data_IF_259299696484
#
_entry.id   IF_259299696484
#
_cell.length_a   1.000
_cell.length_b   1.000
_cell.length_c   1.000
_cell.angle_alpha   90.00
_cell.angle_beta   90.00
_cell.angle_gamma   90.00
#
_symmetry.space_group_name_H-M   'P 1'
#
loop_
_entity.id
_entity.type
_entity.pdbx_description
1 polymer ?
#
# COMPACT_ATOMS: atom_id res chain seq x y z
N UNK A 1 -19.34 -17.80 -1.04
CA UNK A 1 -19.51 -17.15 0.72
C UNK A 1 -18.11 -17.09 0.63
N UNK A 2 -16.73 -17.36 -0.22
CA UNK A 2 -16.13 -17.20 -0.26
C UNK A 2 -15.13 -15.91 0.23
N UNK A 3 -15.80 -14.58 0.26
CA UNK A 3 -15.23 -13.14 -0.23
C UNK A 3 -16.23 -12.25 1.02
N UNK A 4 -16.98 -13.19 2.15
CA UNK A 4 -17.10 -12.53 3.24
C UNK A 4 -16.37 -12.12 4.41
N UNK A 5 -15.64 -11.05 4.39
CA UNK A 5 -15.03 -10.71 6.09
C UNK A 5 -16.00 -10.20 6.99
N UNK A 6 -15.88 -10.99 8.09
CA UNK A 6 -16.30 -10.96 9.54
C UNK A 6 -15.65 -9.42 10.58
N UNK A 7 -16.48 -8.96 10.32
CA UNK A 7 -16.61 -7.38 11.73
C UNK A 7 -16.76 -7.24 12.21
N UNK A 8 -15.99 -7.43 13.37
CA UNK A 8 -16.49 -7.37 15.14
C UNK A 8 -17.12 -5.98 15.11
N UNK A 9 -18.55 -6.11 15.68
CA UNK A 9 -19.48 -5.02 15.82
C UNK A 9 -18.99 -4.97 17.20
N UNK A 10 -18.21 -3.72 18.37
CA UNK A 10 -18.29 -3.57 19.51
C UNK A 10 -19.26 -2.06 19.58
N UNK A 11 -19.11 -2.56 21.26
CA UNK A 11 -20.00 -1.56 21.67
C UNK A 11 -19.50 0.13 22.00
N UNK A 12 -19.66 0.94 21.74
CA UNK A 12 -19.05 2.15 21.64
C UNK A 12 -18.28 2.81 23.16
N UNK A 13 -18.76 2.29 24.32
CA UNK A 13 -17.94 2.03 25.39
C UNK A 13 -16.48 1.14 25.10
N UNK A 14 -16.98 -0.18 24.69
CA UNK A 14 -15.78 -0.73 24.16
C UNK A 14 -14.19 -0.09 23.52
N UNK A 15 -15.02 0.28 22.38
CA UNK A 15 -14.20 1.15 21.63
C UNK A 15 -13.72 2.48 22.34
N UNK A 16 -13.82 2.92 23.26
CA UNK A 16 -13.10 3.58 24.01
C UNK A 16 -12.40 3.38 25.23
N UNK A 17 -12.61 1.87 25.70
CA UNK A 17 -11.66 1.74 26.66
C UNK A 17 -10.77 0.95 25.79
N UNK A 18 -11.02 0.47 24.41
CA UNK A 18 -9.85 -0.27 23.96
C UNK A 18 -8.71 0.74 23.35
N UNK A 19 -9.25 2.09 23.12
CA UNK A 19 -8.29 3.77 22.76
C UNK A 19 -7.28 3.53 23.81
N UNK A 20 -8.05 3.44 24.82
CA UNK A 20 -6.91 3.74 26.35
C UNK A 20 -5.79 2.60 26.20
N UNK A 21 -6.56 1.19 25.81
CA UNK A 21 -5.57 0.09 26.15
C UNK A 21 -4.38 0.15 24.78
N UNK A 22 -4.97 0.65 23.47
CA UNK A 22 -3.89 1.42 22.66
C UNK A 22 -3.16 2.06 22.90
N UNK A 23 -3.35 2.94 23.21
CA UNK A 23 -2.57 4.48 24.06
C UNK A 23 -1.31 3.85 24.32
N UNK A 24 -1.52 2.96 25.55
CA UNK A 24 -0.40 2.37 26.48
C UNK A 24 0.32 1.62 25.57
N UNK A 25 -0.35 0.18 25.11
CA UNK A 25 0.42 -0.37 23.97
C UNK A 25 1.71 0.00 23.12
N UNK A 26 1.08 1.27 22.58
CA UNK A 26 1.66 1.70 21.39
C UNK A 26 2.82 2.99 22.04
N UNK A 27 2.63 3.56 23.39
CA UNK A 27 3.74 4.12 24.00
C UNK A 27 5.21 2.78 24.56
N UNK A 28 4.00 1.83 24.67
CA UNK A 28 5.40 1.01 25.48
C UNK A 28 6.41 0.01 24.41
N UNK A 29 5.54 -0.04 23.31
CA UNK A 29 6.68 -1.46 21.71
C UNK A 29 7.13 -0.03 21.08
N UNK A 30 6.82 1.49 21.32
CA UNK A 30 7.02 2.23 20.20
C UNK A 30 8.58 2.62 19.89
N UNK A 31 9.67 1.86 20.10
CA UNK A 31 11.37 1.62 20.34
C UNK A 31 11.16 0.63 19.38
N UNK A 32 10.46 -0.89 19.85
CA UNK A 32 10.19 -2.01 18.89
C UNK A 32 9.93 -2.34 17.47
N UNK A 33 8.93 -1.24 17.08
CA UNK A 33 8.40 -0.73 16.08
C UNK A 33 9.29 -1.03 14.71
N UNK A 34 8.81 -1.78 13.62
CA UNK A 34 10.04 -1.73 12.35
C UNK A 34 9.83 -0.29 11.92
N UNK A 35 11.21 0.38 11.75
CA UNK A 35 10.74 1.03 10.77
C UNK A 35 10.02 1.68 9.57
N UNK A 36 10.11 0.33 8.75
CA UNK A 36 9.30 -0.36 7.31
C UNK A 36 8.08 -0.14 7.41
N UNK A 37 7.58 -0.01 8.56
CA UNK A 37 5.98 -0.41 8.80
C UNK A 37 5.41 0.96 8.43
N UNK A 38 4.58 1.58 7.32
CA UNK A 38 3.88 2.64 7.21
C UNK A 38 2.66 2.70 7.90
N UNK A 39 1.83 1.56 7.80
CA UNK A 39 0.22 1.32 8.21
C UNK A 39 0.45 1.42 9.39
N UNK A 40 -1.01 2.39 10.32
CA UNK A 40 -1.26 2.64 11.52
C UNK A 40 0.28 3.17 12.84
N UNK A 41 0.73 4.15 12.23
CA UNK A 41 1.40 5.06 12.45
C UNK A 41 1.29 5.89 12.32
N UNK A 42 1.46 7.05 13.83
CA UNK A 42 1.34 8.46 13.63
C UNK A 42 2.58 9.28 13.08
N UNK A 43 2.29 9.77 11.67
CA UNK A 43 2.73 10.61 11.27
C UNK A 43 3.34 9.62 9.51
N UNK A 44 2.78 8.79 9.37
CA UNK A 44 2.82 7.94 7.95
C UNK A 44 1.42 7.83 7.54
N UNK A 45 1.66 7.64 6.33
CA UNK A 45 0.50 7.37 5.66
C UNK A 45 0.66 6.39 3.99
N UNK A 46 -0.20 6.16 3.41
CA UNK A 46 -0.18 5.25 2.23
C UNK A 46 0.73 6.10 1.14
N UNK A 47 0.27 7.78 0.88
CA UNK A 47 1.46 8.37 0.28
C UNK A 47 2.94 8.15 0.99
N UNK A 48 3.67 8.26 2.20
CA UNK A 48 4.28 8.38 2.49
C UNK A 48 5.07 7.05 2.02
N UNK A 49 4.64 5.88 1.88
CA UNK A 49 4.94 4.76 1.64
C UNK A 49 5.40 4.50 0.07
N UNK A 50 4.39 4.52 -0.74
CA UNK A 50 4.32 5.08 -2.17
C UNK A 50 5.69 6.19 -2.67
N UNK A 51 5.94 6.75 -2.31
CA UNK A 51 6.57 7.97 -2.51
C UNK A 51 8.26 7.35 -2.30
N UNK A 52 8.03 6.73 -0.88
CA UNK A 52 9.43 6.15 -0.39
C UNK A 52 10.05 4.98 -1.20
N UNK A 53 9.00 3.74 -1.74
CA UNK A 53 9.32 3.35 -2.35
C UNK A 53 9.68 3.59 -3.85
N UNK A 54 9.27 4.22 -4.32
CA UNK A 54 9.31 5.05 -5.74
C UNK A 54 10.72 5.57 -5.87
N UNK A 55 11.02 6.30 -4.59
CA UNK A 55 12.58 6.87 -4.52
C UNK A 55 13.24 6.43 -4.57
N UNK A 56 13.08 5.36 -3.69
CA UNK A 56 14.26 4.01 -3.38
C UNK A 56 14.68 3.19 -4.73
N UNK A 57 13.53 2.74 -5.80
CA UNK A 57 13.84 1.94 -7.03
C UNK A 57 14.46 3.28 -8.08
N UNK A 58 13.86 4.39 -8.16
CA UNK A 58 14.63 5.42 -8.99
C UNK A 58 15.95 5.85 -8.30
N UNK A 59 16.79 5.93 -6.47
CA UNK A 59 17.63 5.49 -6.30
C UNK A 59 18.70 4.69 -6.52
N UNK A 60 18.08 3.04 -6.72
CA UNK A 60 19.08 2.47 -6.88
C UNK A 60 19.40 2.30 -8.50
N UNK A 61 18.58 2.84 -9.35
CA UNK A 61 18.47 2.62 -10.78
C UNK A 61 19.28 4.05 -11.07
N UNK A 62 19.40 4.92 -10.71
CA UNK A 62 20.63 6.20 -10.67
C UNK A 62 21.84 5.85 -10.24
N UNK A 63 22.29 5.41 -9.14
CA UNK A 63 23.13 5.06 -8.68
C UNK A 63 23.89 4.13 -9.14
N UNK A 64 23.47 2.94 -10.21
CA UNK A 64 24.21 1.94 -10.67
C UNK A 64 24.42 2.15 -12.02
N UNK A 65 24.29 3.12 -12.53
CA UNK A 65 24.59 3.16 -14.12
C UNK A 65 23.35 2.37 -14.74
N UNK A 66 23.81 2.20 -15.99
CA UNK A 66 23.05 1.45 -17.53
C UNK A 66 23.12 0.28 -17.12
N UNK A 67 23.05 -0.57 -16.50
CA UNK A 67 23.35 -1.74 -16.36
C UNK A 67 23.03 -2.31 -14.96
N UNK A 68 21.78 -2.16 -14.23
CA UNK A 68 21.45 -2.62 -13.49
C UNK A 68 19.70 -2.89 -13.58
N UNK A 69 19.39 -3.72 -13.05
CA UNK A 69 17.82 -3.59 -12.51
C UNK A 69 17.47 -3.47 -11.27
N UNK A 70 15.77 -3.26 -10.75
CA UNK A 70 15.88 -3.64 -9.48
C UNK A 70 14.24 -4.68 -9.68
N UNK A 71 14.37 -5.60 -8.97
CA UNK A 71 13.67 -6.62 -8.29
C UNK A 71 12.66 -6.04 -7.19
N UNK A 72 11.39 -6.02 -7.94
CA UNK A 72 10.26 -6.01 -6.85
C UNK A 72 9.63 -6.90 -6.44
N UNK A 73 9.54 -7.63 -5.08
CA UNK A 73 8.85 -8.67 -5.00
C UNK A 73 7.70 -8.04 -4.08
N UNK A 74 6.44 -8.79 -3.93
CA UNK A 74 4.95 -8.17 -3.49
C UNK A 74 4.30 -9.21 -2.97
N UNK A 75 4.37 -9.36 -1.79
CA UNK A 75 4.18 -10.38 -1.18
C UNK A 75 2.58 -10.29 0.26
N UNK A 76 1.57 -11.57 -0.38
CA UNK A 76 0.40 -11.21 0.05
C UNK A 76 0.16 -12.07 0.76
N UNK A 77 -0.69 -12.01 2.16
CA UNK A 77 -1.16 -13.40 2.91
C UNK A 77 -3.02 -13.36 3.05
N UNK A 78 -2.98 -14.59 2.76
CA UNK A 78 -4.26 -15.14 2.88
C UNK A 78 -5.00 -14.98 4.40
N UNK A 79 -6.32 -13.96 4.11
CA UNK A 79 -7.23 -13.85 5.36
C UNK A 79 -6.39 -13.45 6.55
N UNK A 80 -5.09 -12.67 7.23
CA UNK A 80 -4.22 -12.06 7.35
C UNK A 80 -5.42 -12.36 8.92
N UNK A 81 -5.92 -11.50 9.46
CA UNK A 81 -6.66 -11.47 10.04
C UNK A 81 -6.94 -12.40 11.20
N UNK A 82 -7.93 -13.53 10.39
CA UNK A 82 -8.18 -14.67 10.70
C UNK A 82 -7.58 -15.58 11.03
N UNK A 83 -6.10 -15.84 10.61
CA UNK A 83 -5.51 -16.53 11.28
C UNK A 83 -4.26 -16.14 11.97
N UNK A 84 -4.56 -15.24 12.92
CA UNK A 84 -4.01 -14.51 14.33
C UNK A 84 -4.11 -15.97 15.22
N UNK A 85 -2.84 -16.10 15.81
CA UNK A 85 -2.82 -17.58 16.93
C UNK A 85 -2.83 -16.19 18.29
N UNK A 86 -3.50 -15.95 18.86
CA UNK A 86 -3.42 -14.98 19.96
C UNK A 86 -2.52 -15.73 20.94
N UNK A 87 -2.07 -16.98 21.26
CA UNK A 87 -0.92 -17.14 22.51
C UNK A 87 0.29 -16.89 21.71
N UNK A 88 0.47 -16.81 20.38
CA UNK A 88 1.58 -16.37 19.67
C UNK A 88 1.79 -14.67 19.90
N UNK A 89 0.37 -13.73 19.22
CA UNK A 89 0.39 -12.84 20.05
C UNK A 89 0.85 -12.18 21.46
N UNK A 90 0.19 -12.67 22.84
CA UNK A 90 0.49 -12.45 23.43
C UNK A 90 2.20 -12.73 23.50
N UNK A 91 2.65 -13.77 23.39
CA UNK A 91 3.89 -13.76 23.50
C UNK A 91 4.53 -12.49 22.90
N UNK A 92 4.48 -12.44 21.44
CA UNK A 92 5.17 -11.46 20.87
C UNK A 92 4.99 -10.23 21.73
N UNK A 93 3.98 -9.61 22.31
CA UNK A 93 3.26 -8.58 23.00
C UNK A 93 4.30 -8.15 24.25
N UNK A 94 4.73 -9.62 24.94
CA UNK A 94 5.59 -9.62 26.00
C UNK A 94 6.88 -8.95 25.53
N UNK A 95 7.08 -9.81 24.26
CA UNK A 95 8.77 -9.94 23.81
C UNK A 95 8.97 -8.35 23.21
N UNK A 96 7.63 -7.58 22.92
CA UNK A 96 7.73 -6.10 22.50
C UNK A 96 7.87 -4.68 23.69
N UNK A 97 8.04 -5.61 24.87
CA UNK A 97 8.14 -5.18 26.08
C UNK A 97 6.74 -3.75 26.74
N UNK A 98 5.58 -4.91 26.32
CA UNK A 98 4.16 -4.47 26.98
C UNK A 98 4.12 -4.48 28.61
N UNK A 99 3.82 -3.69 29.02
CA UNK A 99 3.90 -2.86 30.61
C UNK A 99 3.23 -4.65 31.19
N UNK A 100 3.65 -5.37 32.24
CA UNK A 100 2.67 -6.52 32.73
C UNK A 100 1.44 -6.63 32.80
N UNK A 101 1.08 -5.32 33.22
CA UNK A 101 -0.55 -4.55 34.17
C UNK A 101 -1.27 -5.23 32.65
N UNK A 102 -1.09 -4.61 31.40
CA UNK A 102 -1.90 -4.99 30.07
C UNK A 102 -2.24 -6.33 29.89
N UNK A 103 -1.33 -7.38 29.88
CA UNK A 103 -0.65 -8.99 29.57
C UNK A 103 -1.77 -9.64 29.94
N UNK A 104 -2.76 -9.71 31.26
CA UNK A 104 -3.66 -10.34 31.61
C UNK A 104 -5.10 -9.90 30.55
N UNK A 105 -5.42 -8.46 30.96
CA UNK A 105 -6.35 -8.10 29.93
C UNK A 105 -6.21 -8.22 28.73
N UNK A 106 -4.96 -8.54 27.50
CA UNK A 106 -4.99 -8.69 26.74
C UNK A 106 -5.10 -10.70 26.39
N UNK A 107 -4.87 -11.22 27.17
CA UNK A 107 -5.05 -12.73 27.58
C UNK A 107 -6.38 -12.74 27.12
N UNK A 108 -7.47 -11.97 28.08
CA UNK A 108 -8.67 -11.94 28.54
C UNK A 108 -9.55 -12.26 27.07
N UNK A 109 -8.96 -10.59 26.60
CA UNK A 109 -9.89 -10.13 25.67
C UNK A 109 -9.58 -10.95 23.82
N UNK A 110 -8.34 -11.85 23.95
CA UNK A 110 -7.96 -12.37 22.59
C UNK A 110 -8.49 -13.98 22.23
N UNK A 111 -8.17 -14.25 23.82
CA UNK A 111 -8.44 -15.74 24.51
C UNK A 111 -10.04 -16.03 24.42
N UNK A 112 -10.64 -17.49 24.27
CA UNK A 112 -12.08 -17.92 24.69
C UNK A 112 -12.83 -17.22 23.55
N UNK A 113 -12.86 -16.31 22.53
CA UNK A 113 -13.89 -15.59 21.63
C UNK A 113 -15.04 -16.49 21.40
N UNK A 114 -15.89 -16.06 21.69
CA UNK A 114 -17.09 -16.06 20.97
C UNK A 114 -18.13 -15.51 20.09
N UNK A 115 -18.59 -15.81 19.00
CA UNK A 115 -19.41 -14.67 17.69
C UNK A 115 -20.61 -15.24 18.08
N UNK A 116 -21.56 -14.27 17.39
CA UNK A 116 -22.58 -14.27 16.54
C UNK A 116 -22.84 -13.83 15.42
N UNK A 117 -23.52 -13.98 14.00
CA UNK A 117 -23.73 -13.07 13.25
C UNK A 117 -25.12 -12.64 13.13
N UNK A 118 -25.03 -11.50 13.20
CA UNK A 118 -26.41 -10.70 12.90
C UNK A 118 -26.69 -10.31 11.23
N UNK A 119 -28.06 -10.87 10.94
CA UNK A 119 -28.47 -10.34 9.50
C UNK A 119 -30.22 -9.89 9.57
N UNK A 120 -30.76 -8.88 9.82
CA UNK A 120 -32.24 -8.55 9.46
C UNK A 120 -32.55 -8.67 10.80
N UNK A 121 -32.11 -8.60 12.13
CA UNK A 121 -32.39 -8.55 13.27
C UNK A 121 -32.33 -9.49 13.96
N UNK A 122 -32.17 -11.00 12.99
CA UNK A 122 -31.95 -12.18 13.94
C UNK A 122 -30.65 -12.31 14.00
N UNK A 123 -30.20 -13.52 14.79
CA UNK A 123 -29.04 -13.91 15.58
C UNK A 123 -28.46 -15.46 15.06
N UNK A 124 -27.00 -15.55 14.71
CA UNK A 124 -26.97 -17.16 14.47
C UNK A 124 -26.86 -17.74 15.60
N UNK A 125 -26.93 -18.90 16.27
CA UNK A 125 -26.32 -19.42 17.24
C UNK A 125 -24.65 -18.88 17.38
N UNK A 126 -24.63 -19.27 18.76
CA UNK A 126 -23.26 -18.45 19.52
C UNK A 126 -21.77 -19.30 18.76
N UNK A 127 -20.90 -19.53 18.08
CA UNK A 127 -19.87 -19.53 17.95
C UNK A 127 -18.86 -19.79 18.44
N UNK A 128 -17.89 -20.60 19.04
CA UNK A 128 -16.30 -20.25 19.67
C UNK A 128 -15.55 -20.25 18.50
N UNK A 129 -14.43 -19.26 19.07
CA UNK A 129 -13.37 -18.73 17.79
C UNK A 129 -12.10 -19.63 18.11
N UNK A 130 -11.73 -20.31 17.37
CA UNK A 130 -10.36 -21.44 17.90
C UNK A 130 -9.19 -20.30 17.93
N UNK A 131 -9.17 -18.81 17.14
CA UNK A 131 -7.92 -17.76 16.61
C UNK A 131 -8.80 -17.03 16.00
N UNK A 132 -7.65 -16.46 15.08
CA UNK A 132 -8.28 -15.05 14.94
C UNK A 132 -8.54 -13.67 15.38
N UNK A 133 -7.89 -12.49 15.18
CA UNK A 133 -8.01 -11.12 15.27
C UNK A 133 -9.18 -10.73 15.48
N UNK A 134 -9.83 -9.88 16.44
CA UNK A 134 -11.16 -9.10 15.63
C UNK A 134 -10.89 -7.90 14.95
N UNK A 135 -11.34 -8.26 13.86
CA UNK A 135 -11.03 -7.20 13.05
C UNK A 135 -12.50 -6.37 12.93
N UNK A 136 -11.79 -5.00 12.97
CA UNK A 136 -12.77 -3.82 13.12
C UNK A 136 -12.76 -3.27 14.44
N UNK A 137 -12.02 -3.93 15.47
CA UNK A 137 -11.39 -3.60 16.95
C UNK A 137 -9.56 -2.78 16.68
N UNK A 138 -9.68 -1.67 17.55
CA UNK A 138 -8.58 -1.57 17.89
C UNK A 138 -7.67 -2.30 18.04
N UNK A 139 -7.48 -3.27 19.21
CA UNK A 139 -6.56 -3.77 20.00
C UNK A 139 -6.73 -4.88 18.88
N UNK A 140 -7.74 -5.66 18.13
CA UNK A 140 -7.23 -6.32 17.02
C UNK A 140 -6.54 -6.02 16.31
N UNK A 141 -6.08 -4.47 15.78
CA UNK A 141 -5.61 -4.12 14.75
C UNK A 141 -4.13 -4.32 15.29
N UNK A 142 -4.08 -3.67 16.61
CA UNK A 142 -2.77 -3.42 16.81
C UNK A 142 -2.12 -5.45 17.49
N UNK A 143 -3.00 -6.31 17.33
CA UNK A 143 -2.35 -7.80 17.75
C UNK A 143 -1.94 -8.19 16.46
N UNK A 144 -2.68 -7.93 15.15
CA UNK A 144 -1.45 -7.77 13.65
C UNK A 144 -0.74 -7.15 13.61
N UNK A 145 -0.37 -6.14 14.08
CA UNK A 145 0.59 -5.27 13.69
C UNK A 145 1.66 -5.67 14.90
N UNK A 146 1.55 -6.30 15.95
CA UNK A 146 2.71 -6.54 17.03
C UNK A 146 2.99 -7.92 16.14
N UNK A 147 2.08 -8.76 15.78
CA UNK A 147 2.26 -10.12 15.54
C UNK A 147 3.06 -10.36 13.83
N UNK A 148 2.93 -9.23 13.09
CA UNK A 148 3.22 -9.35 11.72
C UNK A 148 4.69 -8.66 12.09
N UNK A 149 4.95 -8.06 12.94
CA UNK A 149 6.31 -6.59 13.05
C UNK A 149 7.64 -7.38 12.63
N UNK A 150 7.71 -8.54 12.86
CA UNK A 150 9.04 -9.20 12.75
C UNK A 150 9.23 -10.20 11.17
N UNK A 151 8.03 -9.70 10.48
CA UNK A 151 7.73 -10.67 9.08
C UNK A 151 8.54 -10.45 8.31
N UNK A 152 9.06 -9.54 8.07
CA UNK A 152 10.03 -9.17 7.14
C UNK A 152 11.88 -9.29 7.50
N UNK A 153 12.20 -9.67 8.84
CA UNK A 153 13.72 -8.88 9.03
C UNK A 153 14.80 -10.12 8.49
N UNK A 154 14.13 -10.67 7.46
CA UNK A 154 14.82 -11.33 6.91
C UNK A 154 15.67 -9.93 5.38
N UNK A 155 15.13 -8.92 5.40
CA UNK A 155 15.29 -8.21 4.04
C UNK A 155 15.42 -6.71 4.81
N UNK A 156 16.58 -6.25 4.58
CA UNK A 156 17.22 -4.96 4.90
C UNK A 156 16.13 -3.77 4.88
N UNK A 157 15.66 -3.22 5.82
CA UNK A 157 14.98 -2.10 6.58
C UNK A 157 15.01 -0.89 5.20
N UNK A 158 15.96 -0.99 4.80
CA UNK A 158 15.57 -0.01 3.66
C UNK A 158 15.13 -0.29 2.00
N UNK A 159 15.21 -1.77 2.04
CA UNK A 159 14.76 -2.44 1.10
C UNK A 159 13.48 -3.03 0.96
N UNK A 160 12.47 -2.54 2.27
CA UNK A 160 11.50 -3.02 2.80
C UNK A 160 10.15 -2.26 2.92
N UNK A 161 9.07 -2.49 2.69
CA UNK A 161 8.05 -1.39 2.91
C UNK A 161 6.64 -1.97 3.07
N UNK A 162 6.13 -1.61 4.16
CA UNK A 162 5.18 -2.60 4.86
C UNK A 162 4.29 -2.18 4.80
N UNK A 163 3.04 -2.26 4.77
CA UNK A 163 1.50 -1.37 4.91
C UNK A 163 0.39 -2.40 5.44
N UNK A 164 0.43 -2.11 6.77
CA UNK A 164 -0.44 -3.23 7.47
C UNK A 164 0.05 -5.30 7.06
N UNK A 165 -0.62 -5.49 6.29
CA UNK A 165 -0.23 -6.68 5.91
C UNK A 165 0.38 -7.11 4.19
N UNK A 166 0.15 -5.51 3.42
CA UNK A 166 1.15 -5.75 2.19
C UNK A 166 2.66 -5.26 2.45
N UNK A 167 2.91 -6.26 2.25
CA UNK A 167 4.84 -6.43 2.55
C UNK A 167 5.47 -6.31 0.58
N UNK A 168 6.49 -5.46 0.50
CA UNK A 168 6.97 -5.01 -0.92
C UNK A 168 8.86 -5.15 -0.64
N UNK A 169 9.50 -5.93 -1.47
CA UNK A 169 10.66 -6.15 -1.05
C UNK A 169 11.31 -5.61 -2.42
N UNK A 170 12.59 -4.87 -2.22
CA UNK A 170 13.45 -4.30 -3.20
C UNK A 170 15.15 -5.38 -3.58
N UNK A 171 15.40 -5.58 -4.54
CA UNK A 171 16.82 -6.25 -4.53
C UNK A 171 17.65 -5.58 -6.04
N UNK A 172 18.66 -4.79 -5.78
CA UNK A 172 19.26 -4.02 -7.39
C UNK A 172 19.93 -5.42 -7.35
N UNK A 173 19.73 -6.14 -8.84
CA UNK A 173 20.85 -6.30 -9.60
C UNK A 173 21.48 -5.71 -10.25
N UNK A 174 22.23 -5.98 -10.38
CA UNK A 174 23.94 -5.65 -11.16
C UNK A 174 23.98 -6.51 -12.32
N UNK A 175 23.78 -5.79 -13.42
CA UNK A 175 23.97 -6.99 -14.57
C UNK A 175 25.73 -6.96 -14.96
N UNK A 176 26.16 -6.22 -15.18
CA UNK A 176 27.50 -6.08 -15.16
C UNK A 176 28.22 -7.48 -14.60
N UNK A 177 27.88 -7.67 -13.33
CA UNK A 177 28.71 -8.64 -12.59
C UNK A 177 28.39 -9.67 -13.25
N UNK A 178 26.55 -10.13 -13.40
CA UNK A 178 26.43 -11.16 -14.08
C UNK A 178 26.83 -10.91 -15.96
N UNK A 179 27.46 -9.99 -16.42
CA UNK A 179 27.97 -10.14 -17.68
C UNK A 179 29.44 -10.42 -17.76
N UNK A 180 30.14 -10.02 -16.71
CA UNK A 180 31.44 -10.70 -16.83
C UNK A 180 31.41 -12.75 -15.85
N UNK A 181 30.90 -12.83 -15.47
CA UNK A 181 30.44 -14.17 -15.16
C UNK A 181 30.14 -15.18 -16.90
N UNK A 182 29.52 -14.16 -17.78
CA UNK A 182 28.72 -14.82 -19.70
C UNK A 182 29.82 -14.65 -20.21
N UNK A 183 30.88 -13.78 -20.42
CA UNK A 183 31.62 -12.96 -20.92
C UNK A 183 32.39 -14.37 -21.44
N UNK A 184 32.55 -15.53 -20.82
CA UNK A 184 33.09 -16.94 -21.39
C UNK A 184 32.08 -17.52 -22.54
N UNK A 185 31.05 -16.67 -22.37
CA UNK A 185 29.44 -17.71 -22.81
C UNK A 185 29.05 -16.99 -24.26
N UNK A 186 29.70 -15.74 -24.40
CA UNK A 186 29.03 -14.46 -25.33
C UNK A 186 29.45 -14.71 -26.73
N UNK A 187 30.92 -15.66 -26.70
CA UNK A 187 31.39 -15.46 -28.06
C UNK A 187 30.81 -16.66 -28.93
N UNK A 188 29.41 -17.62 -28.04
CA UNK A 188 29.05 -18.49 -29.01
C UNK A 188 27.14 -18.13 -28.86
N UNK A 189 26.77 -16.62 -28.62
CA UNK A 189 25.71 -15.86 -28.22
C UNK A 189 25.37 -14.89 -29.42
N UNK A 190 26.47 -14.40 -30.04
CA UNK A 190 26.38 -13.24 -30.98
C UNK A 190 25.65 -13.52 -32.40
N UNK A 191 25.48 -15.06 -32.84
CA UNK A 191 24.89 -15.02 -33.49
C UNK A 191 22.95 -15.11 -33.42
N UNK A 192 22.73 -15.35 -32.02
CA UNK A 192 21.33 -15.22 -31.19
C UNK A 192 21.29 -13.94 -30.52
N UNK A 193 20.51 -13.13 -31.72
CA UNK A 193 20.25 -11.45 -30.36
C UNK A 193 19.56 -12.24 -29.36
N UNK A 194 20.22 -11.96 -28.48
CA UNK A 194 20.09 -12.25 -26.77
C UNK A 194 19.37 -11.06 -26.49
N UNK A 195 17.83 -10.78 -26.46
CA UNK A 195 17.24 -9.34 -25.86
C UNK A 195 17.07 -9.73 -24.29
N UNK A 196 17.22 -11.08 -23.88
CA UNK A 196 17.22 -10.85 -22.84
C UNK A 196 18.17 -12.06 -22.04
N UNK A 197 18.48 -11.28 -19.97
CA UNK A 197 19.41 -12.06 -19.70
C UNK A 197 18.59 -12.82 -18.51
N UNK A 198 18.95 -14.43 -18.46
CA UNK A 198 18.46 -14.95 -17.93
C UNK A 198 19.44 -15.01 -16.88
N UNK A 199 18.35 -14.81 -15.46
CA UNK A 199 19.28 -14.50 -13.43
C UNK A 199 18.73 -15.73 -13.10
N UNK A 200 19.92 -16.65 -12.57
CA UNK A 200 19.58 -17.76 -11.94
C UNK A 200 18.66 -17.29 -10.68
N UNK A 201 17.39 -17.78 -10.19
CA UNK A 201 16.83 -17.54 -8.56
C UNK A 201 17.96 -17.75 -7.09
N UNK A 202 18.99 -18.52 -7.11
CA UNK A 202 19.90 -18.97 -6.36
C UNK A 202 20.68 -17.93 -6.21
N UNK A 203 20.75 -16.77 -7.30
CA UNK A 203 21.88 -15.69 -6.96
C UNK A 203 21.25 -14.76 -6.73
N UNK A 204 19.78 -14.72 -6.64
CA UNK A 204 18.91 -13.52 -5.92
C UNK A 204 18.93 -13.52 -4.43
N UNK A 205 19.21 -12.53 -3.64
CA UNK A 205 18.64 -12.05 -2.74
C UNK A 205 17.22 -12.53 -2.28
N UNK A 206 16.38 -12.03 -3.67
CA UNK A 206 15.04 -11.82 -3.28
C UNK A 206 14.59 -13.40 -3.16
N UNK A 207 14.70 -14.28 -3.62
CA UNK A 207 14.78 -15.51 -3.57
C UNK A 207 14.97 -16.59 -2.02
N UNK A 208 16.37 -15.87 -1.67
CA UNK A 208 16.40 -16.08 -0.25
C UNK A 208 15.65 -15.35 0.81
N UNK A 209 15.27 -14.33 0.33
CA UNK A 209 13.80 -13.50 1.25
C UNK A 209 12.51 -14.17 1.01
N UNK A 210 12.20 -14.69 0.20
CA UNK A 210 11.21 -15.09 -0.29
C UNK A 210 10.79 -16.55 0.79
N UNK A 211 11.97 -17.79 0.81
CA UNK A 211 12.36 -18.60 1.45
C UNK A 211 12.15 -18.50 2.73
N UNK A 212 12.84 -17.35 3.81
CA UNK A 212 12.88 -16.72 5.03
C UNK A 212 11.41 -16.38 5.32
N UNK A 213 10.94 -15.73 4.69
CA UNK A 213 9.04 -15.03 4.54
C UNK A 213 8.03 -16.25 5.05
N UNK A 214 8.61 -17.71 3.87
CA UNK A 214 7.90 -18.32 4.11
C UNK A 214 8.00 -19.45 4.99
N UNK A 215 9.33 -18.89 5.84
CA UNK A 215 9.15 -20.12 7.04
C UNK A 215 8.70 -19.58 8.36
N UNK A 216 8.97 -17.74 8.20
CA UNK A 216 8.19 -17.37 9.26
C UNK A 216 7.09 -17.57 9.18
N UNK A 217 6.10 -17.18 8.23
CA UNK A 217 4.91 -17.59 7.75
C UNK A 217 4.24 -18.58 8.69
N UNK A 218 5.07 -20.32 8.08
CA UNK A 218 4.77 -21.54 8.97
C UNK A 218 5.02 -21.37 10.53
N UNK A 219 6.13 -20.64 10.76
CA UNK A 219 6.38 -20.88 12.15
C UNK A 219 4.85 -20.01 12.88
N UNK A 220 4.40 -19.01 12.52
CA UNK A 220 3.51 -17.90 12.91
C UNK A 220 2.20 -18.23 12.73
N UNK A 221 1.81 -19.17 12.22
CA UNK A 221 0.61 -20.31 11.70
C UNK A 221 0.07 -18.95 10.46
N UNK A 222 0.68 -18.34 9.94
CA UNK A 222 0.21 -17.37 8.74
C UNK A 222 -0.21 -18.55 7.54
N UNK A 223 -0.43 -18.14 6.71
CA UNK A 223 -0.79 -18.45 4.94
C UNK A 223 -0.14 -17.08 4.26
N UNK A 224 0.76 -18.00 3.54
CA UNK A 224 1.05 -16.66 1.98
C UNK A 224 -0.43 -16.96 1.15
N UNK A 225 -0.46 -16.15 0.00
CA UNK A 225 -1.25 -16.07 -0.97
C UNK A 225 -0.09 -16.08 -1.91
N UNK A 226 0.21 -17.13 -2.27
CA UNK A 226 0.90 -17.37 -3.64
C UNK A 226 0.28 -17.22 -5.28
N UNK A 227 -0.80 -16.96 -5.39
CA UNK A 227 -1.75 -16.44 -6.36
C UNK A 227 -1.78 -14.93 -6.37
N UNK A 228 -1.32 -14.00 -5.17
CA UNK A 228 -1.47 -12.94 -5.66
C UNK A 228 0.10 -12.46 -4.83
N UNK A 229 0.64 -13.08 -4.99
CA UNK A 229 2.11 -12.61 -4.62
C UNK A 229 2.78 -12.52 -5.85
N UNK A 230 3.30 -11.61 -6.45
CA UNK A 230 4.12 -11.16 -7.38
C UNK A 230 5.40 -10.64 -7.39
N UNK A 231 5.74 -10.27 -8.62
CA UNK A 231 7.24 -9.34 -8.55
C UNK A 231 7.15 -8.67 -9.55
N UNK A 232 8.09 -7.61 -9.67
CA UNK A 232 8.26 -6.46 -11.08
C UNK A 232 9.60 -6.46 -10.76
N UNK A 233 10.50 -6.10 -12.84
CA UNK A 233 11.85 -5.82 -12.67
C UNK A 233 11.59 -4.71 -13.22
N UNK A 234 12.29 -3.77 -12.67
CA UNK A 234 12.04 -2.60 -13.37
C UNK A 234 13.96 -2.12 -13.67
N UNK A 235 13.73 -1.88 -14.75
CA UNK A 235 15.35 -1.48 -15.89
C UNK A 235 15.11 -0.58 -16.87
N UNK A 236 16.69 0.22 -16.64
CA UNK A 236 16.69 0.96 -17.56
C UNK A 236 17.68 0.81 -18.84
N UNK A 237 18.12 -0.84 -18.75
CA UNK A 237 18.65 -1.45 -20.09
C UNK A 237 17.47 -1.69 -21.01
N UNK A 238 18.13 -1.42 -21.86
CA UNK A 238 17.59 -2.15 -23.16
C UNK A 238 17.76 -3.89 -23.29
N UNK A 239 18.54 -4.33 -22.53
CA UNK A 239 18.42 -5.76 -22.19
C UNK A 239 17.46 -6.01 -20.96
N UNK A 240 16.66 -7.30 -21.29
CA UNK A 240 15.57 -7.70 -20.18
C UNK A 240 16.17 -8.90 -19.71
N UNK A 241 15.76 -8.28 -18.16
CA UNK A 241 16.15 -9.55 -16.97
C UNK A 241 14.76 -10.37 -16.94
N UNK A 242 15.40 -11.56 -17.11
CA UNK A 242 14.17 -12.78 -16.58
C UNK A 242 14.75 -13.39 -15.83
N UNK A 243 13.77 -13.76 -14.68
CA UNK A 243 14.49 -14.66 -13.71
C UNK A 243 12.93 -15.35 -13.62
N UNK A 244 12.94 -16.82 -12.71
CA UNK A 244 12.23 -17.46 -12.32
C UNK A 244 11.58 -17.48 -10.50
N UNK A 245 11.01 -16.59 -9.91
CA UNK A 245 11.31 -16.59 -8.40
C UNK A 245 10.24 -17.67 -8.31
N UNK A 246 10.00 -18.32 -7.06
CA UNK A 246 9.17 -19.21 -6.62
C UNK A 246 9.08 -19.02 -4.75
N UNK A 247 7.69 -19.23 -4.92
CA UNK A 247 7.17 -19.01 -2.95
C UNK A 247 6.19 -20.34 -2.84
N UNK A 248 7.07 -21.10 -1.35
CA UNK A 248 6.61 -22.75 -1.15
C UNK A 248 6.35 -23.29 -2.55
N UNK A 249 7.63 -22.98 -3.37
CA UNK A 249 7.28 -23.92 -4.43
C UNK A 249 6.57 -24.19 -5.74
N UNK A 250 5.69 -22.80 -5.44
CA UNK A 250 5.09 -22.17 -6.70
C UNK A 250 5.75 -21.16 -7.25
N UNK A 251 5.78 -20.82 -8.51
CA UNK A 251 6.15 -20.14 -9.27
C UNK A 251 5.49 -18.81 -9.31
N UNK A 252 5.94 -17.67 -8.83
CA UNK A 252 5.53 -16.28 -9.11
C UNK A 252 5.33 -16.03 -10.52
N UNK A 253 4.52 -14.80 -10.36
CA UNK A 253 4.01 -14.23 -11.84
C UNK A 253 4.51 -12.89 -11.66
N UNK A 254 5.37 -12.85 -12.91
CA UNK A 254 6.16 -11.38 -12.90
C UNK A 254 5.13 -10.46 -14.00
N UNK A 255 4.88 -9.11 -13.13
CA UNK A 255 3.75 -8.36 -13.84
C UNK A 255 4.40 -7.52 -14.05
N UNK A 256 3.82 -6.75 -14.99
CA UNK A 256 4.01 -5.12 -15.29
C UNK A 256 4.05 -4.03 -14.53
N UNK A 257 2.62 -4.35 -14.16
CA UNK A 257 1.72 -3.23 -13.61
C UNK A 257 0.78 -4.06 -12.30
N UNK A 258 1.33 -3.04 -11.04
CA UNK A 258 0.61 -3.66 -9.74
C UNK A 258 -0.39 -2.02 -8.99
N UNK A 259 -1.05 -2.30 -8.19
CA UNK A 259 -2.05 -1.95 -7.67
C UNK A 259 -1.21 -1.35 -5.84
N UNK A 260 -0.30 -0.88 -5.92
CA UNK A 260 0.26 -0.56 -4.48
C UNK A 260 -0.45 0.20 -3.86
N UNK A 261 -1.32 -0.05 -2.26
CA UNK A 261 -2.09 1.10 -1.39
C UNK A 261 -3.18 2.12 -2.35
N UNK A 262 -3.34 1.68 -3.62
CA UNK A 262 -4.49 2.68 -4.52
C UNK A 262 -3.92 2.81 -5.74
N UNK A 263 -2.43 2.92 -6.00
CA UNK A 263 -2.27 3.86 -6.93
C UNK A 263 -1.20 2.68 -8.26
N UNK A 264 -1.72 2.52 -8.96
CA UNK A 264 -0.77 1.68 -10.20
C UNK A 264 0.16 2.33 -10.42
N UNK A 265 0.96 1.68 -10.47
CA UNK A 265 2.76 1.77 -10.72
C UNK A 265 3.16 0.58 -12.13
N UNK A 266 3.70 0.65 -12.84
CA UNK A 266 4.21 0.23 -14.54
C UNK A 266 5.57 -0.11 -13.88
N UNK A 267 6.15 -0.68 -14.92
CA UNK A 267 7.64 -0.91 -14.68
C UNK A 267 8.37 0.36 -15.70
N UNK A 268 7.72 0.35 -16.47
CA UNK A 268 8.12 2.19 -17.69
C UNK A 268 8.01 3.02 -16.32
N UNK A 269 7.45 2.97 -15.68
CA UNK A 269 7.51 4.23 -14.48
C UNK A 269 6.76 5.34 -14.96
N UNK A 270 5.55 5.34 -15.84
CA UNK A 270 4.67 5.90 -16.36
C UNK A 270 3.42 6.03 -15.30
N UNK A 271 2.54 7.14 -15.41
CA UNK A 271 1.44 7.03 -14.88
C UNK A 271 0.09 6.72 -15.87
N UNK A 272 0.36 6.96 -16.98
CA UNK A 272 -0.86 6.51 -18.22
C UNK A 272 -2.01 5.32 -17.69
N UNK A 273 -1.94 4.55 -17.26
CA UNK A 273 -2.54 3.55 -16.11
C UNK A 273 -3.30 3.88 -14.90
N UNK A 274 -2.52 4.64 -13.82
CA UNK A 274 -2.90 5.84 -12.64
C UNK A 274 -4.06 6.74 -12.80
N UNK A 275 -3.46 7.79 -14.08
CA UNK A 275 -4.77 8.69 -14.23
C UNK A 275 -6.13 8.05 -15.12
N UNK A 276 -5.67 7.09 -15.73
CA UNK A 276 -6.96 6.49 -16.46
C UNK A 276 -8.05 5.93 -15.65
N UNK A 277 -7.26 5.01 -14.52
CA UNK A 277 -8.41 4.65 -13.66
C UNK A 277 -8.61 5.63 -12.68
N UNK A 278 -8.03 6.39 -12.04
CA UNK A 278 -8.11 7.70 -11.16
C UNK A 278 -9.70 8.05 -11.90
N UNK A 279 -9.43 8.92 -13.31
CA UNK A 279 -10.79 9.06 -14.36
C UNK A 279 -11.68 8.42 -14.44
N UNK A 280 -11.59 7.34 -14.60
CA UNK A 280 -12.44 6.26 -14.44
C UNK A 280 -13.55 6.08 -13.69
N UNK A 281 -13.11 5.99 -12.26
CA UNK A 281 -13.63 6.17 -11.14
C UNK A 281 -13.83 7.25 -10.80
N UNK A 282 -14.07 8.75 -11.00
CA UNK A 282 -14.23 9.60 -10.75
C UNK A 282 -15.38 9.85 -11.93
N UNK A 283 -15.51 9.28 -13.34
CA UNK A 283 -16.36 9.78 -14.00
C UNK A 283 -17.85 8.46 -13.09
N UNK A 284 -17.32 7.64 -12.68
CA UNK A 284 -18.50 6.95 -12.55
C UNK A 284 -19.10 7.97 -10.90
N UNK A 285 -18.79 8.50 -9.85
CA UNK A 285 -19.00 9.50 -9.17
C UNK A 285 -19.60 10.37 -9.77
N UNK A 286 -19.26 11.18 -10.27
CA UNK A 286 -19.96 12.34 -11.35
C UNK A 286 -21.65 11.53 -11.70
N UNK A 287 -21.83 11.01 -12.08
CA UNK A 287 -23.57 10.11 -12.03
C UNK A 287 -24.03 10.52 -10.44
N UNK A 288 -24.00 10.34 -9.08
CA UNK A 288 -24.25 10.85 -8.25
C UNK A 288 -24.40 12.25 -8.08
N UNK A 289 -23.55 13.06 -8.22
CA UNK A 289 -23.45 14.62 -8.17
C UNK A 289 -24.98 15.47 -9.10
N UNK A 290 -24.63 14.34 -10.39
CA UNK A 290 -25.96 14.55 -11.31
C UNK A 290 -27.18 14.25 -10.78
N UNK A 291 -27.51 13.19 -10.40
CA UNK A 291 -28.55 12.95 -9.47
C UNK A 291 -28.91 13.95 -8.35
N UNK A 292 -27.95 14.09 -7.68
CA UNK A 292 -28.26 15.35 -6.16
C UNK A 292 -28.40 16.60 -7.19
N UNK A 293 -28.14 17.21 -7.92
CA UNK A 293 -28.60 18.33 -8.80
C UNK A 293 -30.17 18.20 -9.38
N UNK A 294 -30.31 17.23 -9.53
CA UNK A 294 -31.49 16.72 -10.62
C UNK A 294 -33.02 16.76 -8.77
N UNK A 295 -32.02 16.33 -7.90
CA UNK A 295 -33.15 16.01 -6.59
C UNK A 295 -33.17 18.29 -6.38
N UNK A 296 -32.51 18.66 -6.83
CA UNK A 296 -32.87 20.30 -6.01
C UNK A 296 -31.42 20.24 -5.39
N UNK A 297 -30.58 19.72 -5.39
CA UNK A 297 -29.53 20.22 -3.88
C UNK A 297 -29.07 21.20 -3.80
N UNK A 298 -28.84 22.30 -2.59
CA UNK A 298 -27.84 22.89 -3.60
C UNK A 298 -26.58 23.49 -3.60
N UNK A 299 -26.20 24.61 -4.75
CA UNK A 299 -24.80 24.28 -5.17
C UNK A 299 -23.60 24.15 -3.79
N UNK A 300 -23.70 25.08 -2.53
CA UNK A 300 -23.06 24.68 -1.76
C UNK A 300 -22.38 23.00 -1.23
N UNK A 301 -24.19 22.59 -1.04
CA UNK A 301 -23.85 21.50 -0.70
C UNK A 301 -23.40 20.62 -2.32
N UNK A 302 -23.48 20.44 -3.18
CA UNK A 302 -22.87 20.00 -4.57
C UNK A 302 -21.39 20.46 -4.46
N UNK A 303 -20.73 21.57 -3.97
CA UNK A 303 -19.80 22.01 -3.79
C UNK A 303 -18.62 20.62 -2.86
N UNK A 304 -19.30 20.40 -1.94
CA UNK A 304 -18.99 20.13 -1.07
C UNK A 304 -18.47 18.23 -1.49
N UNK A 305 -19.52 17.64 -2.17
CA UNK A 305 -19.95 16.44 -1.91
C UNK A 305 -18.52 16.47 -3.65
N UNK A 306 -18.26 17.08 -4.22
CA UNK A 306 -17.53 17.37 -5.11
C UNK A 306 -16.04 17.26 -4.98
N UNK A 307 -15.78 17.72 -3.82
CA UNK A 307 -14.82 18.03 -2.81
C UNK A 307 -14.39 16.55 -2.01
N UNK A 308 -15.20 16.36 -1.19
CA UNK A 308 -15.09 15.60 -0.60
C UNK A 308 -15.16 13.76 -1.23
N UNK A 309 -15.38 13.29 -2.39
CA UNK A 309 -15.84 12.45 -3.47
C UNK A 309 -15.36 12.73 -4.42
N UNK A 310 -15.45 13.26 -5.31
CA UNK A 310 -14.76 13.36 -6.69
C UNK A 310 -13.00 13.74 -6.72
N UNK A 311 -13.00 14.96 -6.11
CA UNK A 311 -11.37 15.62 -6.31
C UNK A 311 -10.63 14.82 -5.42
N UNK A 312 -10.97 14.50 -3.88
CA UNK A 312 -10.31 13.39 -3.73
C UNK A 312 -9.57 12.37 -4.32
N UNK A 313 -10.26 11.89 -5.04
CA UNK A 313 -9.67 10.75 -6.02
C UNK A 313 -8.79 11.75 -7.00
N UNK A 314 -8.94 12.75 -7.91
CA UNK A 314 -8.30 13.57 -8.12
C UNK A 314 -6.57 13.73 -7.84
N UNK A 315 -6.62 14.07 -6.70
CA UNK A 315 -5.53 14.10 -5.69
C UNK A 315 -5.17 13.06 -5.05
N UNK A 316 -5.41 12.29 -5.25
CA UNK A 316 -4.66 10.61 -4.11
C UNK A 316 -3.15 10.66 -4.29
N UNK A 317 -2.64 10.69 -3.59
CA UNK A 317 -0.80 10.65 -3.54
C UNK A 317 -0.60 11.03 -5.03
N UNK A 318 -0.91 12.43 -5.19
CA UNK A 318 -0.68 13.09 -6.15
C UNK A 318 1.12 13.82 -5.90
N UNK A 319 1.32 13.89 -4.95
CA UNK A 319 2.66 14.33 -4.77
C UNK A 319 3.86 13.05 -5.84
N UNK A 320 3.67 11.87 -5.52
CA UNK A 320 3.38 10.58 -6.34
C UNK A 320 4.21 11.41 -7.58
N UNK A 321 3.65 11.51 -8.50
CA UNK A 321 3.01 11.51 -9.87
C UNK A 321 2.76 13.13 -10.79
N UNK A 322 2.31 13.95 -9.54
CA UNK A 322 2.60 14.91 -10.39
C UNK A 322 3.20 15.59 -11.75
N UNK A 323 4.49 15.64 -10.58
CA UNK A 323 5.45 16.27 -11.92
C UNK A 323 5.88 15.85 -12.63
N UNK A 324 5.43 14.54 -13.12
CA UNK A 324 6.02 13.67 -14.51
C UNK A 324 5.03 13.16 -15.48
N UNK A 325 3.98 13.98 -15.29
CA UNK A 325 2.32 14.03 -16.12
C UNK A 325 2.56 14.44 -17.15
N UNK A 326 2.61 13.80 -18.20
CA UNK A 326 2.27 14.13 -19.77
C UNK A 326 1.11 15.48 -19.59
N UNK A 327 0.88 16.66 -20.62
CA UNK A 327 0.07 17.51 -20.41
C UNK A 327 -1.23 16.84 -21.11
N UNK A 328 -1.40 15.28 -21.80
CA UNK A 328 -2.62 14.92 -22.22
C UNK A 328 -3.21 14.61 -20.94
N UNK A 329 -2.33 13.85 -19.78
CA UNK A 329 -2.55 13.46 -18.37
C UNK A 329 -3.08 14.80 -17.96
N UNK A 330 -2.41 15.43 -17.39
CA UNK A 330 -3.46 16.62 -16.84
C UNK A 330 -4.78 17.14 -17.28
N UNK A 331 -4.81 17.54 -18.73
CA UNK A 331 -5.75 18.16 -19.51
C UNK A 331 -6.73 16.90 -18.87
N UNK A 332 -6.42 15.80 -18.73
CA UNK A 332 -7.79 14.63 -18.62
C UNK A 332 -8.63 14.62 -17.25
N UNK A 333 -7.49 14.79 -16.28
CA UNK A 333 -7.69 15.52 -14.78
C UNK A 333 -8.57 16.81 -14.57
N UNK A 334 -7.93 17.38 -15.32
CA UNK A 334 -9.03 19.15 -15.43
C UNK A 334 -10.37 18.87 -16.07
N UNK A 335 -10.67 17.72 -17.11
CA UNK A 335 -11.72 17.37 -17.61
C UNK A 335 -12.77 16.99 -16.67
N UNK A 336 -12.72 16.48 -15.69
CA UNK A 336 -13.06 15.60 -14.66
C UNK A 336 -13.80 17.16 -13.48
N UNK A 337 -12.60 18.10 -13.18
CA UNK A 337 -13.29 18.88 -12.66
C UNK A 337 -14.22 19.86 -13.66
N UNK A 338 -13.55 20.22 -14.57
CA UNK A 338 -14.84 21.13 -15.68
C UNK A 338 -16.29 20.88 -15.64
N UNK A 339 -16.44 18.73 -15.67
CA UNK A 339 -17.45 19.02 -15.99
C UNK A 339 -18.23 18.87 -14.55
N UNK A 340 -17.68 18.55 -13.50
CA UNK A 340 -18.41 18.60 -12.45
C UNK A 340 -18.82 20.00 -12.30
N UNK A 341 -17.87 20.90 -12.41
CA UNK A 341 -18.01 22.30 -12.32
C UNK A 341 -19.71 22.70 -13.22
N UNK A 342 -19.52 22.26 -14.46
CA UNK A 342 -20.46 22.61 -15.49
C UNK A 342 -22.42 22.37 -15.17
N UNK A 343 -21.82 20.82 -14.38
CA UNK A 343 -23.00 19.67 -13.36
C UNK A 343 -23.28 20.84 -12.16
N UNK A 344 -22.75 21.75 -11.59
CA UNK A 344 -23.17 22.55 -10.63
C UNK A 344 -23.77 23.75 -10.57
N UNK A 345 -23.02 24.58 -11.63
CA UNK A 345 -23.48 25.65 -12.04
C UNK A 345 -24.81 25.62 -13.15
N UNK A 346 -24.79 24.70 -14.03
CA UNK A 346 -25.92 24.47 -14.57
C UNK A 346 -26.08 25.47 -15.84
N UNK A 347 -26.95 26.36 -15.61
CA UNK A 347 -27.14 27.67 -16.77
C UNK A 347 -26.09 29.00 -16.31
N UNK A 348 -25.82 28.96 -15.29
CA UNK A 348 -24.32 30.04 -14.35
C UNK A 348 -23.16 29.25 -14.97
N UNK A 349 -22.91 28.15 -15.77
CA UNK A 349 -21.78 27.79 -16.11
C UNK A 349 -21.51 28.54 -17.18
N UNK A 350 -20.14 29.88 -17.24
CA UNK A 350 -19.83 30.46 -18.62
C UNK A 350 -18.76 30.61 -18.74
N UNK A 351 -17.82 29.54 -18.49
CA UNK A 351 -16.41 29.18 -18.61
C UNK A 351 -15.82 28.69 -17.27
N UNK A 352 -14.58 27.39 -17.71
CA UNK A 352 -14.00 27.47 -16.67
C UNK A 352 -12.94 28.24 -15.43
N UNK A 353 -12.53 29.42 -16.14
CA UNK A 353 -11.75 30.49 -15.18
C UNK A 353 -13.24 30.66 -13.96
N UNK A 354 -14.71 31.24 -14.72
CA UNK A 354 -15.32 31.82 -13.60
C UNK A 354 -16.07 30.60 -12.98
N UNK A 355 -15.98 29.90 -13.35
CA UNK A 355 -16.60 28.64 -12.60
C UNK A 355 -15.93 28.12 -11.68
N UNK A 356 -14.33 28.56 -11.31
CA UNK A 356 -13.61 28.11 -10.40
C UNK A 356 -14.04 29.55 -9.13
N UNK A 357 -13.51 31.04 -9.77
CA UNK A 357 -13.81 31.73 -9.11
C UNK A 357 -15.42 31.69 -8.36
N UNK A 358 -16.50 31.06 -8.85
CA UNK A 358 -17.93 31.95 -8.66
C UNK A 358 -17.51 29.98 -7.38
N UNK A 359 -17.29 29.35 -7.32
CA UNK A 359 -17.60 28.37 -6.75
C UNK A 359 -16.22 28.24 -5.33
N UNK A 360 -15.36 28.99 -5.27
CA UNK A 360 -14.08 29.27 -4.99
C UNK A 360 -13.26 28.27 -4.44
N UNK A 361 -12.95 27.73 -5.78
CA UNK A 361 -12.14 26.55 -6.73
C UNK A 361 -10.79 27.08 -6.80
N UNK A 362 -10.02 25.95 -6.97
CA UNK A 362 -8.42 26.07 -7.55
C UNK A 362 -8.39 24.79 -8.82
N UNK A 363 -7.34 25.60 -9.95
CA UNK A 363 -7.01 24.47 -10.67
C UNK A 363 -6.78 23.56 -9.98
N UNK A 364 -6.69 21.88 -10.23
CA UNK A 364 -6.23 20.87 -10.25
C UNK A 364 -4.66 20.78 -9.96
N UNK A 365 -4.19 21.31 -11.29
CA UNK A 365 -2.67 21.27 -11.35
C UNK A 365 -2.19 22.46 -9.81
N UNK A 366 -2.63 23.80 -9.94
CA UNK A 366 -2.16 24.07 -8.87
C UNK A 366 -2.17 23.73 -7.33
N UNK A 367 -3.29 23.16 -7.48
CA UNK A 367 -3.63 22.45 -6.11
C UNK A 367 -2.85 21.20 -5.86
N UNK A 368 -2.27 20.47 -6.98
CA UNK A 368 -1.43 19.43 -6.95
C UNK A 368 0.34 19.70 -6.50
N UNK A 369 0.52 20.90 -7.57
CA UNK A 369 2.18 22.07 -7.33
C UNK A 369 1.85 22.33 -5.98
N UNK A 370 0.68 22.98 -5.14
CA UNK A 370 1.10 23.73 -3.58
C UNK A 370 1.43 22.26 -2.88
N UNK A 371 0.67 21.17 -3.19
CA UNK A 371 0.34 19.88 -2.46
C UNK A 371 2.25 19.28 -2.10
N UNK A 372 2.89 19.36 -3.25
CA UNK A 372 4.17 19.00 -3.79
C UNK A 372 5.37 19.95 -3.21
N UNK A 373 5.06 20.74 -2.86
CA UNK A 373 5.51 21.76 -2.21
C UNK A 373 5.91 21.70 -0.61
N UNK A 374 4.37 21.18 -0.22
CA UNK A 374 3.80 21.39 1.51
C UNK A 374 4.71 20.09 1.46
N UNK A 375 4.54 18.89 0.74
CA UNK A 375 5.22 18.12 1.11
C UNK A 375 6.45 18.13 1.29
N UNK A 376 7.07 18.33 0.34
CA UNK A 376 8.75 18.35 0.59
C UNK A 376 9.12 19.77 1.67
N UNK A 377 8.43 20.43 1.75
CA UNK A 377 9.06 21.54 3.13
C UNK A 377 8.47 20.55 4.49
N UNK A 378 8.03 19.74 4.61
CA UNK A 378 7.24 18.90 5.41
C UNK A 378 8.43 17.82 5.87
N UNK A 379 9.11 17.36 4.37
CA UNK A 379 9.91 16.34 4.14
C UNK A 379 11.11 16.73 4.86
N UNK A 380 11.58 18.20 4.92
CA UNK A 380 12.84 19.01 4.76
C UNK A 380 12.68 18.86 6.42
N UNK A 381 11.62 19.69 7.20
CA UNK A 381 11.35 20.33 8.29
C UNK A 381 11.27 18.87 9.42
N UNK A 382 10.79 17.73 8.97
CA UNK A 382 10.38 16.67 9.66
C UNK A 382 10.77 15.28 9.09
N UNK A 383 12.16 14.87 9.01
CA UNK A 383 12.37 13.95 7.86
C UNK A 383 12.15 12.46 8.63
N UNK A 384 11.16 12.16 7.40
CA UNK A 384 10.44 10.72 8.08
C UNK A 384 12.02 9.90 8.13
N UNK A 385 13.22 9.86 7.30
CA UNK A 385 14.15 9.42 7.41
C UNK A 385 15.00 9.88 8.70
N UNK A 386 14.73 10.37 9.10
CA UNK A 386 15.80 11.14 10.37
C UNK A 386 15.65 9.68 12.06
N UNK A 387 14.99 9.12 11.87
CA UNK A 387 15.00 8.15 12.62
C UNK A 387 15.87 7.18 12.48
N UNK A 388 16.71 7.05 11.61
CA UNK A 388 17.88 6.13 11.39
C UNK A 388 19.04 6.65 11.83
N UNK A 389 19.29 7.38 12.93
CA UNK A 389 20.57 7.12 13.80
C UNK A 389 20.28 6.54 14.78
#
# INVERSE_FOLDING_TARGET
MKHLRKISLTSEFSLKFEGFIKDWIMVDISTQIDVSQYGNQKGTSTEHLVVNFMDKILQLLDNNNTCSAVIASLVDWSSAFDRQDPTLAIKKFIKMGVRPALVPVLASYLTNRQMQVKHNNAYSRTHKLPGGGPQGTLVGLIEYFVQSNDNADCVDPELRFIYVDDLSALELVMLASLLSEYSFKQHVASDIGIDELYVSPSNLKTQENLHNIASWTSENKMKLNEEKSNYMVFSRSETEVATRLALNGNTLERIEEVKLVGVWITTWLDWEKNTKEICKKAYARITMLTKLKYAGVPNEDLITVYILYIRSLLEYCSVLWHSTLTGEQCNNLERVQKLCLKIILGQEYDGYANALETCSLESLETRREAKCLQYGLKSLLHPIHSKKK
#
